data_IF_658705061010
#
_entry.id   IF_658705061010
#
_cell.length_a   1.000
_cell.length_b   1.000
_cell.length_c   1.000
_cell.angle_alpha   90.00
_cell.angle_beta   90.00
_cell.angle_gamma   90.00
#
_symmetry.space_group_name_H-M   'P 1'
#
loop_
_entity.id
_entity.type
_entity.pdbx_description
1 polymer ?
#
# COMPACT_ATOMS: atom_id res chain seq x y z
N UNK A 1 -83.70 11.73 -32.69
CA UNK A 1 -82.39 12.96 -32.02
C UNK A 1 -81.13 12.70 -32.16
N UNK A 2 -80.25 13.35 -33.28
CA UNK A 2 -78.94 13.04 -33.06
C UNK A 2 -78.28 11.56 -33.60
N UNK A 3 -77.98 11.57 -34.40
CA UNK A 3 -76.62 11.26 -35.31
C UNK A 3 -75.52 10.72 -34.54
N UNK A 4 -74.46 9.97 -34.72
CA UNK A 4 -74.53 9.30 -36.48
C UNK A 4 -73.92 8.04 -36.35
N UNK A 5 -73.60 6.45 -36.91
CA UNK A 5 -73.29 5.89 -37.18
C UNK A 5 -71.58 6.22 -37.84
N UNK A 6 -70.70 5.20 -37.75
CA UNK A 6 -70.17 4.65 -38.26
C UNK A 6 -68.80 3.43 -38.56
N UNK A 7 -68.23 2.53 -38.95
CA UNK A 7 -67.94 1.19 -39.40
C UNK A 7 -67.07 1.15 -39.29
N UNK A 8 -66.54 -0.17 -38.78
CA UNK A 8 -65.67 -1.05 -38.93
C UNK A 8 -64.71 -1.05 -40.05
N UNK A 9 -63.82 -0.67 -39.74
CA UNK A 9 -62.30 -1.00 -40.40
C UNK A 9 -61.35 -1.92 -40.83
N UNK A 10 -61.49 -2.78 -40.62
CA UNK A 10 -60.39 -4.36 -40.73
C UNK A 10 -58.85 -3.62 -41.38
N UNK A 11 -57.96 -3.14 -40.41
CA UNK A 11 -56.80 -3.26 -40.83
C UNK A 11 -55.78 -4.69 -40.36
N UNK A 12 -55.26 -4.85 -41.31
CA UNK A 12 -54.49 -6.08 -41.23
C UNK A 12 -52.89 -5.71 -40.77
N UNK A 13 -52.53 -5.70 -39.63
CA UNK A 13 -51.66 -5.38 -38.93
C UNK A 13 -50.48 -6.45 -39.31
N UNK A 14 -49.27 -5.97 -40.11
CA UNK A 14 -48.08 -7.32 -40.09
C UNK A 14 -47.38 -7.87 -39.23
N UNK A 15 -47.55 -8.90 -38.77
CA UNK A 15 -46.52 -9.48 -37.67
C UNK A 15 -45.07 -9.56 -38.39
N UNK A 16 -44.86 -8.88 -37.50
CA UNK A 16 -42.86 -8.55 -37.73
C UNK A 16 -42.19 -9.54 -36.66
N UNK A 17 -41.66 -10.81 -37.18
CA UNK A 17 -41.49 -11.91 -36.31
C UNK A 17 -39.50 -11.28 -36.36
N UNK A 18 -39.47 -10.39 -34.88
CA UNK A 18 -38.13 -9.97 -34.19
C UNK A 18 -37.26 -11.55 -34.28
N UNK A 19 -36.11 -11.95 -34.82
CA UNK A 19 -35.36 -12.72 -34.81
C UNK A 19 -34.15 -12.29 -33.48
N UNK A 20 -34.32 -12.31 -32.49
CA UNK A 20 -33.50 -12.26 -31.06
C UNK A 20 -32.48 -13.25 -31.52
N UNK A 21 -31.66 -12.26 -32.61
CA UNK A 21 -29.61 -13.04 -32.47
C UNK A 21 -29.24 -12.86 -31.22
N UNK A 22 -29.55 -13.75 -30.73
CA UNK A 22 -28.36 -13.67 -29.60
C UNK A 22 -26.83 -13.82 -29.40
N UNK A 23 -26.62 -12.94 -29.76
CA UNK A 23 -25.23 -12.29 -29.83
C UNK A 23 -24.17 -13.06 -28.11
N UNK A 24 -24.13 -14.29 -28.69
CA UNK A 24 -23.03 -14.77 -27.35
C UNK A 24 -22.01 -14.62 -27.86
N UNK A 25 -21.21 -13.61 -26.98
CA UNK A 25 -19.72 -13.18 -26.80
C UNK A 25 -19.49 -14.37 -26.03
N UNK A 26 -18.29 -15.00 -26.85
CA UNK A 26 -17.43 -15.91 -25.68
C UNK A 26 -17.16 -14.93 -24.40
N UNK A 27 -17.63 -15.32 -23.35
CA UNK A 27 -16.79 -14.56 -21.89
C UNK A 27 -15.39 -15.43 -22.15
N UNK A 28 -14.23 -14.45 -22.40
CA UNK A 28 -12.65 -15.48 -22.54
C UNK A 28 -12.58 -15.41 -21.25
N UNK A 29 -12.75 -16.25 -20.28
CA UNK A 29 -12.21 -16.49 -18.75
C UNK A 29 -10.76 -16.67 -19.19
N UNK A 30 -9.87 -15.54 -19.16
CA UNK A 30 -8.92 -15.57 -18.89
C UNK A 30 -8.14 -15.91 -17.79
N UNK A 31 -7.24 -17.76 -17.73
CA UNK A 31 -6.59 -18.23 -16.50
C UNK A 31 -5.92 -17.50 -16.02
N UNK A 32 -5.92 -17.50 -14.41
CA UNK A 32 -5.01 -16.37 -13.70
C UNK A 32 -3.63 -16.84 -14.06
N UNK A 33 -2.77 -16.00 -14.44
CA UNK A 33 -1.31 -16.65 -14.18
C UNK A 33 -0.70 -16.97 -13.06
N UNK A 34 -0.31 -17.99 -13.25
CA UNK A 34 0.24 -19.17 -11.91
C UNK A 34 1.06 -18.80 -11.29
N UNK A 35 1.34 -18.57 -9.79
CA UNK A 35 2.35 -17.74 -9.42
C UNK A 35 3.41 -19.08 -9.08
N UNK A 36 4.54 -18.25 -8.53
CA UNK A 36 5.52 -19.06 -8.05
C UNK A 36 6.61 -18.06 -7.16
N UNK A 37 7.56 -18.68 -6.33
CA UNK A 37 8.58 -17.71 -5.39
C UNK A 37 10.23 -17.85 -6.04
N UNK A 38 11.00 -16.96 -6.23
CA UNK A 38 11.98 -17.30 -6.18
C UNK A 38 13.08 -16.46 -4.96
N UNK A 39 14.19 -17.23 -4.53
CA UNK A 39 14.98 -16.14 -3.57
C UNK A 39 15.97 -15.35 -4.53
N UNK A 40 15.45 -14.13 -3.79
CA UNK A 40 16.48 -13.13 -3.55
C UNK A 40 17.82 -12.87 -3.19
N UNK A 41 17.12 -12.94 -1.47
CA UNK A 41 18.47 -13.17 -0.75
C UNK A 41 18.59 -14.01 0.54
N UNK A 42 19.44 -14.64 1.33
CA UNK A 42 19.24 -15.70 2.16
C UNK A 42 20.49 -15.11 3.22
N UNK A 43 20.54 -15.91 4.34
CA UNK A 43 21.39 -15.53 5.57
C UNK A 43 21.16 -14.17 6.29
N UNK A 44 20.03 -13.91 6.04
CA UNK A 44 19.29 -12.45 6.62
C UNK A 44 19.53 -12.94 8.55
N UNK A 45 19.01 -11.86 9.37
CA UNK A 45 19.03 -12.36 10.56
C UNK A 45 17.56 -11.92 10.95
N UNK A 46 16.79 -12.17 11.11
CA UNK A 46 15.29 -11.95 11.49
C UNK A 46 14.54 -10.57 10.73
N UNK A 47 15.01 -11.11 9.37
CA UNK A 47 14.19 -9.52 8.69
C UNK A 47 12.72 -9.42 8.75
N UNK A 48 12.56 -7.72 8.82
CA UNK A 48 11.27 -7.85 9.40
C UNK A 48 10.53 -6.83 8.30
N UNK A 49 11.54 -6.27 7.43
CA UNK A 49 10.58 -5.33 6.45
C UNK A 49 11.50 -5.13 5.39
N UNK A 50 10.80 -5.04 4.09
CA UNK A 50 11.86 -5.18 2.99
C UNK A 50 10.80 -3.81 1.96
N UNK A 51 11.65 -2.84 1.44
CA UNK A 51 11.36 -1.66 0.57
C UNK A 51 12.31 -1.24 -0.56
N UNK A 52 12.36 -0.16 -1.24
CA UNK A 52 12.93 0.45 -2.47
C UNK A 52 12.57 1.97 -2.20
N UNK A 53 13.55 2.72 -2.22
CA UNK A 53 13.41 4.30 -2.04
C UNK A 53 12.46 4.75 -3.83
N UNK A 54 11.20 5.92 -3.56
CA UNK A 54 10.71 5.67 -5.14
C UNK A 54 11.74 6.42 -6.49
N UNK A 55 11.42 5.67 -7.46
CA UNK A 55 12.24 5.57 -8.78
C UNK A 55 13.56 4.43 -8.32
N UNK A 56 13.94 4.09 -7.43
CA UNK A 56 15.58 3.05 -7.01
C UNK A 56 15.06 1.64 -7.03
N UNK A 57 15.35 1.21 -8.86
CA UNK A 57 15.13 0.05 -9.60
C UNK A 57 16.01 -1.00 -9.33
N UNK A 58 17.54 -0.33 -8.69
CA UNK A 58 18.81 -1.01 -8.38
C UNK A 58 18.98 -1.99 -7.19
N UNK A 59 17.89 -1.07 -5.70
CA UNK A 59 18.10 -1.40 -4.69
C UNK A 59 17.21 -1.69 -4.46
N UNK A 60 17.13 -2.57 -3.00
CA UNK A 60 15.83 -3.26 -2.09
C UNK A 60 16.68 -3.09 -0.94
N UNK A 61 16.24 -2.41 0.55
CA UNK A 61 16.11 -2.55 1.63
C UNK A 61 15.89 -3.22 2.31
N UNK A 62 16.44 -4.35 3.37
CA UNK A 62 15.64 -5.25 4.19
C UNK A 62 15.93 -4.84 5.47
N UNK A 63 14.97 -4.48 6.30
CA UNK A 63 15.06 -4.50 7.37
C UNK A 63 15.03 -5.76 8.49
N UNK A 64 15.84 -5.67 9.23
CA UNK A 64 16.35 -7.02 10.46
C UNK A 64 16.07 -6.20 11.89
N UNK A 65 15.60 -7.36 12.67
CA UNK A 65 14.94 -6.54 13.41
C UNK A 65 16.18 -6.09 14.85
N UNK A 66 17.17 -6.99 14.43
CA UNK A 66 18.36 -6.72 15.70
C UNK A 66 19.16 -5.35 15.18
N UNK A 67 18.02 -4.14 14.75
CA UNK A 67 18.96 -3.04 14.53
C UNK A 67 19.60 -2.74 13.11
N UNK A 68 19.44 -3.66 11.88
CA UNK A 68 20.16 -3.47 10.95
C UNK A 68 19.29 -3.25 9.87
N UNK A 69 20.19 -2.35 8.41
CA UNK A 69 19.39 -2.57 7.55
C UNK A 69 20.43 -2.41 6.48
N UNK A 70 19.83 -4.12 5.51
CA UNK A 70 21.27 -4.64 4.53
C UNK A 70 20.56 -4.16 3.34
N UNK A 71 21.30 -4.12 1.80
CA UNK A 71 21.07 -3.92 0.76
C UNK A 71 21.30 -5.26 0.08
N UNK A 72 20.21 -5.27 -1.17
CA UNK A 72 19.84 -6.35 -2.20
C UNK A 72 20.55 -5.44 -3.18
N UNK A 73 21.53 -5.17 -3.93
CA UNK A 73 21.69 -4.30 -5.32
C UNK A 73 22.38 -5.31 -6.48
N UNK A 74 21.22 -4.69 -7.38
CA UNK A 74 21.60 -5.87 -8.84
C UNK A 74 21.05 -7.20 -8.66
N UNK A 75 20.56 -8.04 -7.36
CA UNK A 75 20.03 -9.23 -7.48
C UNK A 75 21.32 -9.88 -6.69
N UNK A 76 22.27 -8.90 -6.03
CA UNK A 76 23.06 -9.59 -5.08
C UNK A 76 22.99 -8.75 -3.75
N UNK A 77 22.95 -9.47 -2.37
CA UNK A 77 23.09 -9.27 -1.24
C UNK A 77 24.38 -8.27 -1.00
N UNK A 78 24.53 -7.17 -0.37
CA UNK A 78 25.78 -6.19 -0.39
C UNK A 78 26.61 -6.87 1.20
N UNK A 79 27.51 -7.35 1.15
CA UNK A 79 28.32 -7.43 2.88
C UNK A 79 28.09 -6.60 4.01
N UNK A 80 28.03 -5.19 3.67
CA UNK A 80 27.53 -4.14 4.64
C UNK A 80 26.03 -4.06 5.00
N UNK A 81 26.39 -3.32 6.06
CA UNK A 81 24.56 -2.58 6.32
C UNK A 81 24.96 -1.24 5.76
N UNK A 82 23.19 -0.79 5.28
CA UNK A 82 23.03 0.57 4.83
C UNK A 82 22.81 1.40 6.51
N UNK A 83 21.94 1.10 7.36
CA UNK A 83 21.66 1.47 8.46
C UNK A 83 22.50 0.43 9.19
N UNK A 84 23.34 0.42 10.91
CA UNK A 84 23.20 0.52 12.09
C UNK A 84 23.12 0.92 13.41
N UNK A 85 21.84 0.06 13.59
CA UNK A 85 21.36 0.98 14.85
C UNK A 85 21.51 -0.28 16.11
N UNK A 86 22.36 -1.07 15.89
CA UNK A 86 23.27 -2.90 16.84
C UNK A 86 22.98 -1.63 18.35
N UNK A 87 22.16 -2.35 19.63
CA UNK A 87 23.31 -1.89 20.42
C UNK A 87 22.40 -0.66 21.12
N UNK A 88 21.36 0.22 20.06
CA UNK A 88 20.58 1.26 19.98
C UNK A 88 19.17 0.50 20.51
N UNK A 89 18.65 -0.58 19.74
CA UNK A 89 17.28 -1.35 19.70
C UNK A 89 17.41 -2.09 20.76
N UNK A 90 16.32 -1.92 21.74
CA UNK A 90 16.06 -3.14 22.37
C UNK A 90 15.20 -4.43 21.40
N UNK A 91 15.68 -6.03 20.99
CA UNK A 91 15.60 -6.20 20.32
C UNK A 91 14.68 -7.26 20.81
N UNK A 92 13.85 -8.07 20.12
CA UNK A 92 13.35 -9.05 19.86
C UNK A 92 11.76 -9.28 20.46
N UNK A 93 10.75 -10.41 20.42
CA UNK A 93 9.35 -10.37 20.23
C UNK A 93 8.77 -9.31 19.26
N UNK A 94 8.25 -8.49 20.02
CA UNK A 94 7.72 -7.10 19.32
C UNK A 94 8.52 -5.79 19.25
N UNK A 95 9.71 -6.37 19.56
CA UNK A 95 10.52 -4.51 19.46
C UNK A 95 11.93 -5.23 18.50
N UNK A 96 12.36 -4.10 18.03
CA UNK A 96 13.45 -3.77 17.56
C UNK A 96 13.41 -3.24 16.46
N UNK A 97 14.34 -2.96 15.40
CA UNK A 97 14.02 -2.17 14.25
C UNK A 97 12.80 -2.52 13.42
N UNK A 98 11.81 -1.91 13.38
CA UNK A 98 10.48 -2.42 12.75
C UNK A 98 9.55 -2.07 11.75
N UNK A 99 10.36 -0.56 11.14
CA UNK A 99 9.84 0.05 10.27
C UNK A 99 10.88 0.88 9.57
N UNK A 100 10.71 1.53 8.24
CA UNK A 100 11.66 1.70 7.27
C UNK A 100 10.93 2.76 6.33
N UNK A 101 11.15 4.12 6.48
CA UNK A 101 10.27 5.12 4.95
C UNK A 101 11.37 5.75 4.20
N UNK A 102 11.52 5.75 2.99
CA UNK A 102 12.22 7.24 2.17
C UNK A 102 11.23 7.87 2.11
N UNK A 103 12.11 9.20 2.16
CA UNK A 103 10.98 10.50 1.36
C UNK A 103 11.05 10.48 0.38
N UNK A 104 9.73 10.78 0.11
CA UNK A 104 8.77 11.41 -1.32
C UNK A 104 10.23 11.34 -2.63
N UNK A 105 10.95 12.96 -2.21
CA UNK A 105 12.14 13.32 -2.64
C UNK A 105 13.52 12.43 -2.48
N UNK A 106 13.12 11.39 -2.10
CA UNK A 106 14.79 10.47 -1.51
C UNK A 106 15.89 11.16 -2.66
N UNK A 107 15.95 11.09 -3.70
CA UNK A 107 17.07 10.72 -4.57
C UNK A 107 17.07 12.57 -4.67
N UNK A 108 16.77 13.31 -4.34
CA UNK A 108 17.20 14.46 -4.19
C UNK A 108 17.61 15.26 -2.80
N UNK A 109 16.99 14.77 -1.52
CA UNK A 109 17.22 14.76 -0.17
C UNK A 109 18.05 14.19 0.46
N UNK A 110 18.11 12.99 0.14
CA UNK A 110 18.43 11.50 0.78
C UNK A 110 18.34 10.96 1.92
N UNK A 111 16.86 11.60 2.21
CA UNK A 111 15.99 11.46 3.96
C UNK A 111 15.73 10.27 3.47
N UNK A 112 15.23 9.55 5.07
CA UNK A 112 14.40 8.41 5.18
C UNK A 112 14.47 8.26 6.59
N UNK A 113 13.60 7.45 7.14
CA UNK A 113 12.84 7.37 8.60
C UNK A 113 13.38 5.78 8.92
N UNK A 114 13.35 6.00 10.24
CA UNK A 114 13.24 4.45 10.88
C UNK A 114 12.07 4.43 11.90
N UNK A 115 11.40 3.68 12.13
CA UNK A 115 10.25 2.79 13.47
C UNK A 115 11.54 2.25 14.50
N UNK A 116 11.36 2.19 15.18
CA UNK A 116 12.65 1.26 16.25
C UNK A 116 11.89 1.38 17.75
N UNK A 117 12.05 0.09 18.42
CA UNK A 117 12.26 0.57 19.92
C UNK A 117 13.46 0.64 20.57
N UNK A 118 13.84 1.97 21.48
CA UNK A 118 14.94 2.02 21.82
C UNK A 118 15.73 1.17 22.77
N UNK A 119 16.46 1.69 23.99
CA UNK A 119 17.22 0.53 24.68
C UNK A 119 15.44 0.56 26.22
N UNK A 120 15.09 1.74 26.21
CA UNK A 120 14.31 1.68 27.31
C UNK A 120 12.79 1.14 26.84
N UNK A 121 12.75 0.63 25.94
CA UNK A 121 11.18 -0.10 25.72
C UNK A 121 10.08 1.04 24.90
N UNK A 122 11.18 2.42 24.14
CA UNK A 122 10.23 3.33 23.85
C UNK A 122 9.92 3.19 22.57
N UNK A 123 8.99 3.09 21.86
CA UNK A 123 9.03 3.51 20.04
C UNK A 123 9.98 5.01 19.70
N UNK A 124 10.56 4.95 19.05
CA UNK A 124 11.11 6.37 18.47
C UNK A 124 11.29 6.09 17.00
N UNK A 125 10.70 7.25 16.50
CA UNK A 125 10.45 7.55 15.04
C UNK A 125 11.66 8.49 14.68
N UNK A 126 12.76 8.45 14.03
CA UNK A 126 13.69 9.12 13.43
C UNK A 126 14.51 9.50 12.19
N UNK A 127 14.26 10.05 11.60
CA UNK A 127 15.21 11.17 10.37
C UNK A 127 16.68 10.52 10.79
N UNK A 128 16.84 9.71 9.31
CA UNK A 128 18.39 9.65 8.89
C UNK A 128 18.68 10.64 7.37
N UNK A 129 19.87 11.33 6.87
CA UNK A 129 19.86 11.18 5.75
C UNK A 129 21.39 10.08 5.01
N UNK A 130 21.07 10.10 3.51
CA UNK A 130 22.81 8.74 2.86
C UNK A 130 23.71 10.25 3.02
N UNK A 131 24.83 8.98 2.89
CA UNK A 131 26.03 10.11 2.96
C UNK A 131 25.89 10.05 0.97
N UNK A 132 27.57 10.75 0.65
CA UNK A 132 28.02 10.75 -0.80
C UNK A 132 27.86 9.18 -1.72
N UNK A 133 28.50 7.87 -0.68
CA UNK A 133 27.80 6.72 -0.62
C UNK A 133 26.49 6.49 -0.48
N UNK A 134 25.25 6.52 -1.88
CA UNK A 134 24.38 6.42 -1.24
C UNK A 134 24.01 4.57 -0.71
N UNK A 135 24.96 3.71 -0.52
CA UNK A 135 24.43 2.44 -0.38
C UNK A 135 25.18 2.44 1.19
N UNK A 136 25.55 3.72 2.19
CA UNK A 136 25.60 4.08 3.47
C UNK A 136 24.89 4.82 3.99
N UNK A 137 24.31 5.49 5.00
CA UNK A 137 22.99 5.68 6.38
C UNK A 137 24.52 7.06 7.07
N UNK A 138 24.23 8.42 6.90
CA UNK A 138 24.91 9.15 7.96
C UNK A 138 24.69 9.22 9.23
N UNK A 139 25.47 7.86 10.23
CA UNK A 139 24.78 7.75 11.37
C UNK A 139 24.50 9.27 11.63
N UNK A 140 25.82 10.21 11.74
CA UNK A 140 25.20 11.54 12.40
C UNK A 140 24.21 12.28 12.24
N UNK A 141 23.82 12.21 10.77
CA UNK A 141 22.97 13.45 10.73
C UNK A 141 21.08 12.36 11.38
N UNK A 142 21.55 11.85 12.68
CA UNK A 142 20.13 10.99 13.24
C UNK A 142 19.39 12.34 13.42
N UNK A 143 18.03 12.90 13.64
CA UNK A 143 17.21 13.55 14.33
C UNK A 143 15.54 12.90 14.71
N UNK A 144 15.62 12.47 16.03
CA UNK A 144 14.36 11.92 16.78
C UNK A 144 13.50 12.84 16.30
N UNK A 145 12.46 12.57 15.75
CA UNK A 145 11.15 13.27 15.68
C UNK A 145 10.35 12.91 16.48
N UNK A 146 10.11 11.77 17.10
CA UNK A 146 9.15 11.37 18.03
C UNK A 146 9.63 10.45 18.89
N UNK A 147 9.15 10.22 20.48
CA UNK A 147 9.15 9.40 21.45
C UNK A 147 8.17 8.70 21.83
N UNK A 148 7.32 7.66 22.20
CA UNK A 148 6.54 7.16 22.72
C UNK A 148 6.69 6.12 23.62
N UNK A 149 6.20 6.68 24.66
CA UNK A 149 6.72 5.31 25.72
C UNK A 149 6.01 4.43 25.16
N UNK A 150 5.94 3.06 25.67
CA UNK A 150 5.41 1.96 25.63
C UNK A 150 5.53 1.11 26.61
N UNK A 151 4.41 1.10 27.39
CA UNK A 151 4.09 0.46 29.15
C UNK A 151 4.21 -1.24 29.29
N UNK A 152 4.11 -1.90 27.93
CA UNK A 152 4.66 -2.83 27.55
C UNK A 152 5.68 -3.50 26.70
N UNK A 153 5.85 -4.82 26.59
CA UNK A 153 7.14 -5.51 25.69
C UNK A 153 6.45 -5.84 24.20
N UNK A 154 4.85 -5.56 24.00
CA UNK A 154 4.24 -6.07 23.33
C UNK A 154 2.94 -5.31 22.74
N UNK A 155 2.91 -5.06 21.34
CA UNK A 155 2.03 -4.24 20.72
C UNK A 155 2.69 -3.18 20.62
N UNK A 156 3.39 -3.33 20.00
CA UNK A 156 4.64 -1.66 19.19
C UNK A 156 4.20 -1.19 18.04
N UNK A 157 3.33 -2.10 17.17
CA UNK A 157 3.37 -1.85 16.30
C UNK A 157 4.52 -1.81 15.16
N UNK A 158 4.68 -0.85 14.24
CA UNK A 158 5.91 -0.74 14.01
C UNK A 158 6.06 -0.01 12.34
N UNK A 159 4.76 0.02 11.49
CA UNK A 159 4.26 0.17 10.42
C UNK A 159 4.85 1.40 10.45
N UNK A 160 5.70 2.42 9.17
CA UNK A 160 5.48 3.92 8.98
C UNK A 160 5.61 3.59 7.20
N UNK A 161 5.19 5.04 6.85
CA UNK A 161 4.89 5.17 5.45
C UNK A 161 4.79 6.51 4.77
N UNK A 162 4.73 6.70 3.70
CA UNK A 162 4.59 8.14 3.15
C UNK A 162 2.91 8.22 2.63
N UNK A 163 2.09 9.07 3.01
CA UNK A 163 0.96 8.89 2.30
C UNK A 163 1.11 9.33 0.49
N UNK A 164 1.03 8.84 -0.73
CA UNK A 164 1.47 8.56 -1.81
C UNK A 164 0.75 10.22 -2.49
N UNK A 165 -0.20 10.86 -2.24
CA UNK A 165 -0.77 11.83 -2.29
C UNK A 165 -0.31 13.39 -1.39
N UNK A 166 -0.60 13.20 -0.48
CA UNK A 166 -0.55 14.32 0.69
C UNK A 166 1.19 14.17 1.09
N UNK A 167 1.79 13.37 0.91
CA UNK A 167 3.70 13.32 1.12
C UNK A 167 3.98 13.47 2.74
N UNK A 168 2.85 13.15 3.38
CA UNK A 168 3.10 13.14 5.20
C UNK A 168 3.37 11.67 5.40
N UNK A 169 4.29 11.72 6.79
CA UNK A 169 4.75 10.25 7.22
C UNK A 169 2.99 9.90 8.55
N UNK A 170 3.19 8.80 7.81
CA UNK A 170 1.84 8.44 8.64
C UNK A 170 2.74 6.94 9.26
N UNK A 171 2.06 6.72 10.45
CA UNK A 171 2.96 6.07 11.65
C UNK A 171 2.09 5.30 12.59
N UNK A 172 2.12 3.71 12.54
CA UNK A 172 1.65 2.71 12.87
C UNK A 172 1.88 2.48 14.21
N UNK A 173 0.93 2.72 15.39
CA UNK A 173 1.06 2.35 16.70
C UNK A 173 0.14 1.46 17.35
N UNK A 174 0.54 0.30 17.80
CA UNK A 174 -0.36 -0.52 18.54
C UNK A 174 -0.64 0.29 20.14
N UNK A 175 -1.43 -0.29 20.36
CA UNK A 175 -1.78 -0.21 21.84
C UNK A 175 -1.11 -0.29 22.86
N UNK A 176 0.15 -0.87 22.87
CA UNK A 176 1.30 -0.84 23.49
C UNK A 176 0.90 -1.90 24.61
N UNK A 177 0.33 -2.71 24.62
CA UNK A 177 0.70 -4.37 24.99
C UNK A 177 -0.61 -4.85 26.25
N UNK A 178 -0.44 -5.99 26.39
CA UNK A 178 -1.20 -6.44 27.59
C UNK A 178 -2.31 -6.72 26.88
N UNK A 179 -2.90 -7.63 27.25
CA UNK A 179 -4.35 -7.98 26.83
C UNK A 179 -5.31 -7.52 27.26
N UNK A 180 -5.95 -7.46 26.24
CA UNK A 180 -7.65 -6.25 25.80
C UNK A 180 -7.47 -4.93 26.78
N UNK A 181 -6.39 -4.43 26.24
CA UNK A 181 -6.32 -3.05 26.44
C UNK A 181 -6.33 -2.34 27.99
N UNK A 182 -5.62 -2.79 28.91
CA UNK A 182 -6.26 -2.82 30.03
C UNK A 182 -6.47 -1.07 30.39
N UNK A 183 -5.89 0.11 29.96
CA UNK A 183 -6.11 1.61 29.83
C UNK A 183 -6.38 2.20 29.00
N UNK A 184 -7.87 1.25 28.10
CA UNK A 184 -8.17 1.93 27.41
C UNK A 184 -7.57 2.69 26.31
N UNK A 185 -6.28 2.44 26.08
CA UNK A 185 -5.35 3.72 25.52
C UNK A 185 -5.51 3.65 23.83
N UNK A 186 -6.19 2.39 22.91
CA UNK A 186 -6.45 2.51 21.84
C UNK A 186 -7.86 3.44 21.45
N UNK A 187 -8.56 3.70 22.78
CA UNK A 187 -10.34 4.52 22.38
C UNK A 187 -9.24 6.38 23.33
N UNK A 188 -8.70 5.59 24.21
CA UNK A 188 -8.27 7.24 24.47
C UNK A 188 -7.62 8.57 23.60
N UNK A 189 -8.49 9.54 23.65
CA UNK A 189 -7.90 10.34 22.63
C UNK A 189 -6.30 11.56 23.09
N UNK A 190 -6.20 10.77 24.29
CA UNK A 190 -4.78 11.77 25.07
C UNK A 190 -3.53 11.02 24.82
N UNK A 191 -3.75 9.95 24.00
CA UNK A 191 -2.27 8.97 23.89
C UNK A 191 -2.15 8.71 22.46
N UNK A 192 -0.81 8.63 22.03
CA UNK A 192 -0.45 8.14 21.00
C UNK A 192 -0.50 6.79 20.28
N UNK A 193 -0.87 5.65 21.37
CA UNK A 193 -1.40 4.39 21.61
C UNK A 193 -2.84 4.09 21.01
N UNK A 194 -2.30 2.66 20.05
CA UNK A 194 -3.65 2.35 19.34
C UNK A 194 -4.15 3.02 18.60
N UNK A 195 -3.32 3.73 17.92
CA UNK A 195 -3.88 5.11 16.59
C UNK A 195 -2.47 4.61 15.26
N UNK A 196 -3.48 5.49 14.47
CA UNK A 196 -2.63 5.91 12.99
C UNK A 196 -2.39 7.39 13.32
N UNK A 197 -1.19 7.42 13.36
CA UNK A 197 -0.49 9.21 13.28
C UNK A 197 -0.12 9.73 12.01
N UNK A 198 -0.49 11.01 11.47
CA UNK A 198 -0.05 11.60 10.63
C UNK A 198 0.76 12.81 10.93
N UNK A 199 1.62 13.03 10.47
CA UNK A 199 2.61 13.82 11.11
C UNK A 199 3.25 14.41 9.50
N UNK A 200 3.55 16.31 9.63
CA UNK A 200 4.31 16.66 8.23
C UNK A 200 5.96 16.94 8.71
N UNK A 201 6.47 16.02 7.86
CA UNK A 201 8.44 16.21 8.42
C UNK A 201 9.28 16.90 7.28
N UNK A 202 8.20 18.06 6.58
CA UNK A 202 9.18 19.13 5.59
C UNK A 202 9.20 20.46 6.17
N UNK A 203 10.36 19.85 7.38
CA UNK A 203 10.44 21.42 8.33
C UNK A 203 11.61 20.74 8.89
N UNK A 204 12.70 21.80 8.88
CA UNK A 204 14.01 22.33 10.05
C UNK A 204 13.92 21.66 11.60
N UNK A 205 13.01 21.79 11.93
CA UNK A 205 12.77 21.46 13.62
C UNK A 205 11.26 20.01 14.00
N UNK A 206 12.26 19.39 13.62
CA UNK A 206 11.72 17.71 13.88
C UNK A 206 10.47 17.48 12.68
N UNK A 207 8.93 17.76 13.63
CA UNK A 207 7.99 17.76 12.68
C UNK A 207 6.52 19.06 13.01
N UNK A 208 5.70 18.86 12.06
CA UNK A 208 4.40 19.90 12.03
C UNK A 208 3.70 18.96 11.99
N UNK A 209 2.06 19.57 12.94
CA UNK A 209 0.88 19.07 12.70
C UNK A 209 -0.03 19.20 11.25
N UNK A 210 0.32 18.23 10.54
CA UNK A 210 -0.92 18.92 9.10
C UNK A 210 -1.93 19.54 9.32
N UNK A 211 -2.57 20.71 8.88
CA UNK A 211 -3.64 21.61 9.07
C UNK A 211 -5.03 20.51 8.77
N UNK A 212 -4.90 19.79 7.54
CA UNK A 212 -5.59 18.87 7.34
C UNK A 212 -6.16 17.84 8.42
N UNK A 213 -5.45 17.54 9.46
CA UNK A 213 -5.30 16.79 10.07
C UNK A 213 -7.06 16.41 10.79
N UNK A 214 -7.39 15.37 11.12
CA UNK A 214 -9.15 15.57 11.59
C UNK A 214 -8.91 15.99 12.99
N UNK A 215 -8.11 16.14 13.78
CA UNK A 215 -8.41 17.19 15.27
C UNK A 215 -7.04 17.99 15.38
N UNK A 216 -6.41 18.57 14.06
CA UNK A 216 -5.54 19.64 14.24
C UNK A 216 -6.11 20.72 15.13
N UNK A 217 -7.39 20.79 15.11
CA UNK A 217 -8.03 22.09 15.86
C UNK A 217 -8.43 21.44 17.28
N UNK A 218 -8.41 20.34 17.34
CA UNK A 218 -9.09 19.66 19.14
C UNK A 218 -7.79 20.15 19.95
N UNK A 219 -8.82 20.56 21.33
CA UNK A 219 -8.56 20.42 22.61
C UNK A 219 -8.35 19.38 23.35
N UNK A 220 -8.82 18.00 23.45
CA UNK A 220 -9.22 16.83 24.06
C UNK A 220 -8.50 15.90 23.21
N UNK A 221 -8.01 16.18 21.75
CA UNK A 221 -7.59 15.24 21.28
C UNK A 221 -6.00 15.28 21.00
N UNK A 222 -4.70 14.62 20.76
CA UNK A 222 -4.11 14.89 20.42
C UNK A 222 -3.44 14.84 19.16
N UNK A 223 -2.96 16.09 18.43
CA UNK A 223 -3.09 16.90 16.72
C UNK A 223 -2.06 15.21 16.21
N UNK A 224 -1.50 14.58 16.43
CA UNK A 224 -0.74 13.43 15.28
C UNK A 224 -2.00 12.85 15.05
N UNK A 225 -3.07 12.30 15.86
CA UNK A 225 -3.89 10.74 15.96
C UNK A 225 -4.59 11.89 14.24
N UNK A 226 -4.48 10.80 13.50
CA UNK A 226 -5.23 10.30 12.07
C UNK A 226 -6.67 9.56 12.26
N UNK A 227 -6.05 8.38 12.89
CA UNK A 227 -7.45 7.30 12.46
C UNK A 227 -7.03 7.03 14.53
N UNK A 228 -8.09 6.17 14.90
CA UNK A 228 -7.83 5.65 16.34
C UNK A 228 -8.81 4.14 16.46
N UNK A 229 -8.40 3.52 17.67
CA UNK A 229 -9.02 2.27 17.83
C UNK A 229 -8.38 0.65 17.17
N UNK A 230 -7.09 1.25 17.44
CA UNK A 230 -5.91 -0.14 16.60
C UNK A 230 -5.66 -0.42 17.57
N UNK A 231 -5.12 -1.98 17.55
CA UNK A 231 -4.68 -3.14 18.26
C UNK A 231 -2.90 -3.02 18.40
N UNK A 232 -2.81 -3.85 17.16
CA UNK A 232 -1.40 -3.93 16.70
C UNK A 232 -1.09 -3.45 15.51
N UNK A 233 -1.16 -2.94 14.51
CA UNK A 233 -1.46 -2.79 13.36
C UNK A 233 -0.02 -3.26 12.82
N UNK A 234 0.53 -4.36 12.16
CA UNK A 234 1.40 -4.55 12.01
C UNK A 234 2.41 -4.27 10.45
N UNK A 235 1.69 -4.86 9.45
CA UNK A 235 2.34 -3.98 7.98
C UNK A 235 0.92 -3.58 7.25
N UNK A 236 0.70 -2.29 7.04
CA UNK A 236 0.07 -1.71 6.39
C UNK A 236 0.90 -1.08 4.98
N UNK A 237 -0.12 -1.11 4.38
CA UNK A 237 0.46 -0.59 2.87
C UNK A 237 -0.66 0.95 2.25
N UNK A 238 0.09 1.80 1.84
CA UNK A 238 -1.08 1.75 0.41
C UNK A 238 -0.60 1.50 -0.89
N UNK A 239 -1.87 1.55 -1.08
CA UNK A 239 -2.23 1.56 -2.74
C UNK A 239 -1.31 2.77 -2.95
N UNK A 240 -0.63 2.42 -4.13
CA UNK A 240 -0.14 3.37 -4.92
C UNK A 240 -0.07 4.09 -5.99
N UNK A 241 -1.27 3.54 -6.41
CA UNK A 241 -2.29 3.99 -7.90
C UNK A 241 -3.48 4.67 -7.14
N UNK A 242 -4.58 3.97 -6.30
CA UNK A 242 -5.45 4.88 -5.44
C UNK A 242 -5.06 5.98 -4.56
N UNK A 243 -4.06 5.77 -3.36
CA UNK A 243 -3.88 6.31 -2.53
C UNK A 243 -4.99 6.00 -1.20
N UNK A 244 -4.98 4.61 -1.32
CA UNK A 244 -6.00 3.75 -0.16
C UNK A 244 -5.19 3.43 0.62
N UNK A 245 -5.37 2.83 2.24
CA UNK A 245 -4.59 2.60 3.11
C UNK A 245 -5.55 1.66 3.23
N UNK A 246 -4.37 0.12 3.67
CA UNK A 246 -4.72 -1.26 3.97
C UNK A 246 -4.28 -1.41 5.73
N UNK A 247 -4.78 -1.78 6.60
CA UNK A 247 -4.08 -1.71 7.94
C UNK A 247 -4.21 -3.32 8.22
N UNK A 248 -2.99 -3.93 8.50
CA UNK A 248 -3.32 -5.17 8.80
C UNK A 248 -3.70 -4.80 10.51
N UNK A 249 -4.34 -5.31 11.07
CA UNK A 249 -4.49 -5.30 12.54
C UNK A 249 -4.74 -6.67 13.30
N UNK A 250 -3.15 -6.91 14.25
CA UNK A 250 -3.77 -8.15 15.10
C UNK A 250 -4.24 -8.54 16.14
N UNK A 251 -5.24 -9.29 15.94
CA UNK A 251 -6.40 -9.63 16.80
C UNK A 251 -5.97 -9.62 18.03
N UNK A 252 -7.05 -10.20 19.36
CA UNK A 252 -6.49 -10.36 20.59
C UNK A 252 -6.54 -11.89 21.00
N UNK A 253 -6.82 -12.34 20.20
CA UNK A 253 -7.00 -14.05 20.32
C UNK A 253 -8.16 -15.03 19.70
N UNK A 254 -9.29 -14.50 19.13
CA UNK A 254 -10.35 -14.96 18.45
C UNK A 254 -10.30 -14.36 16.82
N UNK A 255 -10.00 -13.02 16.59
CA UNK A 255 -9.91 -12.40 15.04
C UNK A 255 -8.92 -12.03 14.82
N UNK A 256 -8.46 -11.74 13.72
CA UNK A 256 -7.77 -11.47 13.04
C UNK A 256 -8.33 -10.45 11.55
N UNK A 257 -7.77 -9.29 11.36
CA UNK A 257 -8.74 -8.17 10.66
C UNK A 257 -7.58 -7.17 9.27
N UNK A 258 -8.22 -6.65 7.96
CA UNK A 258 -7.71 -6.24 7.83
C UNK A 258 -8.76 -5.06 7.14
N UNK A 259 -8.23 -3.77 7.88
CA UNK A 259 -9.06 -2.26 8.19
C UNK A 259 -8.36 -1.48 6.76
N UNK A 260 -9.77 -0.93 6.13
CA UNK A 260 -9.55 -0.07 4.96
C UNK A 260 -9.80 1.09 5.65
N UNK A 261 -8.95 2.21 4.57
CA UNK A 261 -8.87 3.85 4.99
C UNK A 261 -8.96 4.37 3.30
N UNK A 262 -10.26 4.80 2.80
CA UNK A 262 -10.66 5.47 1.73
C UNK A 262 -9.34 6.38 1.00
N UNK A 263 -8.66 6.75 0.05
CA UNK A 263 -8.23 7.51 -0.20
C UNK A 263 -8.85 8.90 -0.22
N UNK A 264 -10.40 9.34 -0.15
CA UNK A 264 -11.06 10.53 -0.21
C UNK A 264 -11.13 10.49 1.71
N UNK A 265 -10.89 9.68 2.34
CA UNK A 265 -11.10 10.35 3.89
C UNK A 265 -10.68 11.24 4.39
N UNK A 266 -10.91 11.84 4.89
CA UNK A 266 -10.32 13.12 5.91
C UNK A 266 -10.26 13.09 7.62
N UNK A 267 -9.54 11.43 7.83
CA UNK A 267 -9.03 11.02 8.95
C UNK A 267 -10.68 11.01 9.81
N UNK A 268 -10.51 10.64 11.20
CA UNK A 268 -11.02 10.41 12.27
C UNK A 268 -11.64 9.24 12.43
N UNK A 269 -11.61 7.81 11.67
CA UNK A 269 -11.94 6.70 11.67
C UNK A 269 -11.88 6.04 13.16
N UNK A 270 -12.56 5.51 13.99
CA UNK A 270 -12.29 4.47 14.83
C UNK A 270 -12.11 3.35 14.48
N UNK A 271 -11.54 2.32 14.53
CA UNK A 271 -11.92 0.97 14.03
C UNK A 271 -11.77 0.13 14.98
N UNK A 272 -12.30 0.67 16.69
CA UNK A 272 -13.56 -0.32 17.33
C UNK A 272 -12.22 -1.05 18.35
N UNK A 273 -11.24 -1.38 17.98
CA UNK A 273 -10.47 -1.73 19.39
C UNK A 273 -10.30 -0.72 20.72
N UNK A 274 -11.05 -1.13 21.58
CA UNK A 274 -10.87 -2.41 22.22
C UNK A 274 -12.45 -2.76 22.66
N UNK A 275 -13.25 -2.31 22.02
CA UNK A 275 -14.89 -2.61 21.99
C UNK A 275 -14.88 -3.97 21.20
N UNK A 276 -14.77 -3.63 19.44
CA UNK A 276 -14.34 -4.93 18.69
C UNK A 276 -13.06 -5.23 18.82
N UNK A 277 -12.55 -6.55 17.98
CA UNK A 277 -12.40 -7.40 17.79
C UNK A 277 -12.62 -8.00 16.16
N UNK A 278 -12.17 -7.48 15.07
CA UNK A 278 -13.11 -8.10 14.65
C UNK A 278 -13.73 -7.18 14.32
N UNK A 279 -15.11 -7.80 13.33
CA UNK A 279 -16.33 -7.44 13.28
C UNK A 279 -17.10 -7.47 14.57
N UNK A 280 -16.64 -8.41 15.71
CA UNK A 280 -17.51 -8.80 16.93
C UNK A 280 -16.70 -8.31 18.05
N UNK A 281 -17.60 -8.41 19.17
CA UNK A 281 -18.19 -7.65 20.48
C UNK A 281 -17.05 -8.04 20.86
N UNK A 282 -16.28 -7.68 21.84
CA UNK A 282 -14.92 -7.74 22.65
C UNK A 282 -15.31 -7.35 24.49
N UNK A 283 -15.05 -5.77 24.37
CA UNK A 283 -15.08 -5.35 25.48
C UNK A 283 -16.35 -4.23 25.33
N UNK A 284 -17.99 -4.14 25.51
CA UNK A 284 -18.58 -5.18 26.47
C UNK A 284 -18.78 -6.72 25.35
N UNK A 285 -18.89 -7.66 26.09
CA UNK A 285 -19.07 -8.71 24.89
C UNK A 285 -20.24 -9.38 24.60
N UNK A 286 -21.00 -8.03 24.41
CA UNK A 286 -22.20 -8.24 24.03
C UNK A 286 -22.61 -7.19 23.48
N UNK A 287 -23.91 -6.59 22.70
CA UNK A 287 -24.39 -5.35 21.89
C UNK A 287 -23.56 -4.51 21.81
N UNK A 288 -22.09 -4.80 21.17
CA UNK A 288 -21.57 -3.62 20.13
C UNK A 288 -21.97 -3.45 19.61
N UNK A 289 -23.21 -3.84 18.56
CA UNK A 289 -23.83 -3.38 17.65
C UNK A 289 -24.48 -2.35 17.96
N UNK A 290 -24.89 -1.92 19.12
CA UNK A 290 -25.27 -0.50 19.71
C UNK A 290 -24.27 0.64 19.38
N UNK A 291 -23.00 0.15 19.37
CA UNK A 291 -22.10 1.57 19.36
C UNK A 291 -22.10 2.22 17.74
N UNK A 292 -22.09 3.88 18.12
CA UNK A 292 -22.09 4.37 17.04
C UNK A 292 -20.64 4.80 16.48
N UNK A 293 -20.30 5.03 15.37
CA UNK A 293 -19.39 5.73 14.69
C UNK A 293 -18.13 4.46 14.92
N UNK A 294 -18.19 3.70 14.92
CA UNK A 294 -16.78 2.43 14.83
C UNK A 294 -16.84 2.44 12.84
N UNK A 295 -15.95 2.16 12.65
CA UNK A 295 -15.27 1.53 11.70
C UNK A 295 -14.89 -0.05 11.14
N UNK A 296 -15.78 -0.67 10.73
CA UNK A 296 -15.75 -2.38 10.48
C UNK A 296 -14.55 -2.66 9.65
N UNK A 297 -13.77 -3.58 9.86
CA UNK A 297 -12.91 -4.03 8.82
C UNK A 297 -13.35 -4.73 7.54
N UNK A 298 -12.64 -4.72 6.51
CA UNK A 298 -12.84 -5.22 4.99
C UNK A 298 -12.89 -6.54 4.86
N UNK A 299 -12.06 -7.35 5.76
CA UNK A 299 -11.48 -8.75 5.79
C UNK A 299 -11.33 -9.11 7.27
N UNK A 300 -11.71 -10.49 7.80
CA UNK A 300 -11.33 -11.01 8.78
C UNK A 300 -11.37 -12.54 8.75
N UNK A 301 -10.50 -13.14 9.55
CA UNK A 301 -10.75 -14.46 9.59
C UNK A 301 -10.00 -14.51 11.08
N UNK A 302 -10.64 -16.18 11.68
CA UNK A 302 -11.35 -16.64 13.00
C UNK A 302 -9.36 -17.24 13.00
N UNK A 303 -9.02 -17.62 14.63
CA UNK A 303 -8.02 -17.76 15.11
C UNK A 303 -7.64 -19.55 14.61
N UNK A 304 -9.14 -20.21 14.43
CA UNK A 304 -9.07 -21.42 13.60
C UNK A 304 -7.95 -21.51 12.23
N UNK A 305 -7.81 -20.39 11.55
CA UNK A 305 -7.34 -20.45 10.62
C UNK A 305 -5.55 -19.47 10.12
N UNK A 306 -5.63 -18.97 11.05
CA UNK A 306 -4.04 -18.82 11.90
C UNK A 306 -4.03 -18.13 13.00
N UNK A 307 -3.19 -17.23 13.48
CA UNK A 307 -3.02 -16.30 14.93
C UNK A 307 -2.51 -15.15 15.32
N UNK A 308 -2.20 -14.74 13.82
CA UNK A 308 -1.22 -13.27 13.82
C UNK A 308 -1.10 -12.92 12.56
N UNK A 309 -2.16 -11.96 12.15
CA UNK A 309 -2.21 -11.31 10.61
C UNK A 309 -0.94 -10.20 10.58
N UNK A 310 -0.20 -11.06 9.47
CA UNK A 310 1.01 -10.02 9.17
C UNK A 310 0.48 -9.14 8.41
N UNK A 311 -0.25 -8.97 7.48
CA UNK A 311 -0.82 -8.01 6.43
C UNK A 311 0.09 -7.85 4.88
N UNK A 312 0.17 -7.05 4.27
CA UNK A 312 0.82 -7.21 3.23
C UNK A 312 0.20 -5.79 2.34
N UNK A 313 0.49 -6.31 0.69
CA UNK A 313 0.56 -5.69 -0.04
C UNK A 313 -0.05 -5.08 -1.19
N UNK A 314 -0.79 -4.41 -2.12
CA UNK A 314 -1.04 -4.52 -3.47
C UNK A 314 -0.53 -5.14 -4.59
N UNK A 315 -0.89 -5.92 -5.24
CA UNK A 315 0.47 -6.08 -6.64
C UNK A 315 0.24 -4.40 -7.94
N UNK A 316 0.83 -4.25 -7.73
CA UNK A 316 0.96 -3.15 -8.53
C UNK A 316 1.95 -3.37 -9.85
N UNK A 317 2.97 -4.40 -9.86
CA UNK A 317 3.99 -4.30 -10.87
C UNK A 317 3.40 -4.67 -12.36
N UNK A 318 4.71 -4.19 -12.91
CA UNK A 318 4.28 -5.13 -14.39
C UNK A 318 4.84 -6.63 -14.66
N UNK A 319 5.06 -7.06 -14.28
CA UNK A 319 5.57 -8.26 -14.54
C UNK A 319 4.38 -9.61 -14.77
N UNK A 320 3.17 -9.55 -13.60
CA UNK A 320 2.09 -9.76 -13.68
C UNK A 320 0.86 -9.13 -13.96
N UNK A 321 0.44 -8.36 -15.23
CA UNK A 321 -0.45 -7.36 -15.28
C UNK A 321 -2.05 -7.98 -14.42
N UNK A 322 -2.64 -9.42 -14.75
CA UNK A 322 -3.80 -10.07 -14.20
C UNK A 322 -3.79 -9.49 -12.77
N UNK A 323 -2.69 -9.34 -11.73
CA UNK A 323 -2.80 -9.09 -10.68
C UNK A 323 -2.96 -7.71 -10.08
N UNK A 324 -2.75 -6.67 -10.95
CA UNK A 324 -3.44 -5.25 -10.55
C UNK A 324 -3.99 -5.51 -9.85
N UNK A 325 -4.27 -4.49 -8.64
CA UNK A 325 -5.12 -4.48 -7.12
C UNK A 325 -5.16 -5.44 -6.93
N UNK A 326 -4.84 -6.44 -6.46
CA UNK A 326 -4.95 -7.56 -6.09
C UNK A 326 -4.11 -7.36 -4.59
N UNK A 327 -4.50 -7.59 -3.33
CA UNK A 327 -4.14 -7.67 -2.32
C UNK A 327 -3.55 -8.60 -1.61
N UNK A 328 -2.07 -8.96 -0.99
CA UNK A 328 -1.84 -10.01 -1.03
C UNK A 328 -1.11 -9.63 0.62
N UNK A 329 -1.47 -10.92 1.45
CA UNK A 329 -1.42 -11.01 2.53
C UNK A 329 -1.08 -12.22 3.15
N UNK A 330 -0.89 -12.03 4.70
CA UNK A 330 0.16 -13.45 5.48
C UNK A 330 -0.19 -14.03 6.97
N UNK A 331 -0.25 -15.02 7.00
CA UNK A 331 -0.18 -15.02 8.79
C UNK A 331 1.13 -15.66 9.37
N UNK A 332 1.84 -14.82 10.60
CA UNK A 332 3.12 -15.48 11.34
C UNK A 332 3.24 -16.38 11.37
N UNK A 333 2.12 -17.60 11.98
CA UNK A 333 1.88 -18.01 13.23
C UNK A 333 2.07 -19.31 11.78
N UNK A 334 1.37 -19.52 10.80
CA UNK A 334 1.53 -20.58 9.84
C UNK A 334 2.01 -20.30 8.69
N UNK A 335 2.02 -19.21 8.12
CA UNK A 335 3.10 -18.97 7.22
C UNK A 335 2.03 -19.13 6.06
N UNK A 336 1.25 -19.06 6.21
CA UNK A 336 -0.59 -19.03 5.35
C UNK A 336 -0.73 -17.92 4.54
N UNK A 337 -0.43 -17.64 2.88
CA UNK A 337 -0.12 -16.46 2.26
C UNK A 337 -1.68 -17.10 1.40
N UNK A 338 -2.62 -15.09 1.60
CA UNK A 338 -3.86 -15.59 0.53
C UNK A 338 -3.74 -14.01 -0.18
N UNK A 339 -5.04 -13.75 -0.85
CA UNK A 339 -5.14 -12.66 -1.59
C UNK A 339 -6.64 -12.24 -2.30
N UNK A 340 -6.72 -11.27 -1.96
CA UNK A 340 -8.07 -11.04 -2.53
C UNK A 340 -8.47 -9.22 -3.25
N UNK A 341 -9.19 -9.67 -3.74
CA UNK A 341 -9.67 -7.79 -4.19
C UNK A 341 -10.88 -7.39 -4.11
N UNK A 342 -10.40 -5.93 -3.53
CA UNK A 342 -11.40 -5.10 -2.80
C UNK A 342 -11.98 -3.88 -3.81
N UNK A 343 -13.56 -3.85 -3.70
CA UNK A 343 -13.71 -2.72 -5.11
C UNK A 343 -14.29 -1.41 -4.59
N UNK A 344 -14.38 -1.76 -2.76
CA UNK A 344 -14.84 -0.46 -2.46
C UNK A 344 -16.21 -0.75 -1.88
N UNK A 345 -16.94 -1.80 -1.56
CA UNK A 345 -17.68 -2.37 -1.07
C UNK A 345 -17.46 -4.10 -0.47
N UNK A 346 -17.19 -4.56 -1.30
CA UNK A 346 -17.10 -5.85 -1.09
C UNK A 346 -15.62 -6.71 -1.19
N UNK A 347 -15.01 -7.56 -0.71
CA UNK A 347 -13.94 -8.32 -1.39
C UNK A 347 -14.26 -9.33 -2.66
N UNK A 348 -13.27 -10.10 -3.00
CA UNK A 348 -13.73 -10.97 -4.00
C UNK A 348 -12.64 -11.37 -4.49
N UNK A 349 -12.56 -12.53 -5.67
CA UNK A 349 -11.36 -13.21 -6.28
C UNK A 349 -10.67 -13.84 -5.09
N UNK A 350 -11.20 -14.18 -3.88
CA UNK A 350 -10.06 -14.35 -2.63
C UNK A 350 -9.72 -15.81 -2.87
N UNK A 351 -8.28 -16.26 -2.67
CA UNK A 351 -7.42 -17.28 -2.77
C UNK A 351 -6.21 -17.43 -2.09
N UNK A 352 -6.42 -18.75 -1.18
CA UNK A 352 -5.42 -19.47 -0.63
C UNK A 352 -4.00 -19.72 -1.21
N UNK A 353 -2.78 -19.08 -1.34
CA UNK A 353 -2.07 -18.63 -2.37
C UNK A 353 -0.71 -19.85 -2.19
N UNK A 354 -0.61 -20.28 -0.74
CA UNK A 354 0.71 -21.17 0.21
C UNK A 354 1.27 -21.96 -0.86
N UNK A 355 0.58 -23.14 -1.29
CA UNK A 355 1.10 -24.09 -2.08
C UNK A 355 1.48 -23.63 -3.12
N UNK A 356 0.70 -22.26 -4.06
CA UNK A 356 1.24 -22.05 -5.08
C UNK A 356 2.90 -21.35 -4.80
N UNK A 357 2.82 -20.15 -3.59
CA UNK A 357 4.32 -19.62 -3.95
C UNK A 357 4.93 -20.43 -3.09
N UNK A 358 4.90 -22.12 -2.90
CA UNK A 358 5.77 -22.96 -1.98
C UNK A 358 6.22 -21.93 -0.92
N UNK A 359 5.25 -22.04 0.05
CA UNK A 359 5.60 -20.93 1.30
C UNK A 359 5.31 -21.91 2.69
N UNK A 360 4.64 -21.55 3.58
CA UNK A 360 3.78 -22.22 4.70
C UNK A 360 4.46 -23.23 5.43
N UNK A 361 6.20 -22.82 5.47
CA UNK A 361 6.55 -23.92 6.41
C UNK A 361 7.75 -22.75 7.43
N UNK A 362 7.83 -21.65 7.20
CA UNK A 362 8.18 -20.37 8.50
C UNK A 362 7.43 -19.39 8.33
N UNK A 363 8.24 -18.62 9.25
CA UNK A 363 7.05 -17.32 9.85
C UNK A 363 7.18 -16.23 8.81
N UNK A 364 6.16 -15.77 8.49
CA UNK A 364 6.02 -14.21 7.48
C UNK A 364 5.76 -13.36 8.22
N UNK A 365 7.24 -12.48 8.37
CA UNK A 365 7.00 -11.03 9.04
C UNK A 365 6.22 -9.90 7.99
N UNK A 366 6.51 -9.82 6.98
CA UNK A 366 6.39 -8.90 6.33
C UNK A 366 5.95 -9.27 4.75
N UNK A 367 5.33 -8.67 3.99
CA UNK A 367 5.52 -8.05 2.51
C UNK A 367 5.78 -7.10 2.44
N UNK A 368 6.79 -6.96 1.20
CA UNK A 368 7.17 -5.50 0.63
C UNK A 368 7.14 -5.30 -0.68
N UNK A 369 7.45 -4.31 -0.95
CA UNK A 369 7.83 -3.83 -2.68
C UNK A 369 8.96 -3.24 -3.17
N UNK A 370 9.44 -3.48 -4.59
CA UNK A 370 10.40 -2.24 -5.17
C UNK A 370 9.62 -1.40 -5.44
N UNK A 371 10.26 -0.88 -6.37
CA UNK A 371 10.19 0.51 -6.73
C UNK A 371 9.39 0.27 -8.22
N UNK A 372 9.11 -0.81 -8.92
CA UNK A 372 8.49 -1.37 -9.88
C UNK A 372 6.87 -1.89 -8.98
N UNK A 373 6.96 -1.83 -8.10
CA UNK A 373 5.82 -2.43 -7.47
C UNK A 373 5.64 -4.22 -7.53
N UNK A 374 6.72 -4.70 -7.85
CA UNK A 374 7.11 -6.20 -7.73
C UNK A 374 7.01 -6.68 -6.35
N UNK A 375 6.13 -7.44 -5.57
CA UNK A 375 5.97 -8.39 -4.18
C UNK A 375 6.86 -9.09 -3.99
N UNK A 376 7.44 -8.91 -2.88
CA UNK A 376 8.30 -10.38 -2.20
C UNK A 376 7.62 -10.47 -0.38
N UNK A 377 7.95 -11.48 0.00
CA UNK A 377 8.03 -12.46 1.40
C UNK A 377 8.76 -12.00 2.35
N UNK A 378 8.81 -11.55 3.28
CA UNK A 378 10.05 -11.68 3.93
C UNK A 378 9.54 -12.72 4.88
N UNK A 379 10.71 -13.41 5.05
CA UNK A 379 10.99 -14.97 6.05
C UNK A 379 11.66 -14.85 7.24
N UNK A 380 11.10 -14.50 8.34
CA UNK A 380 11.36 -14.28 10.05
C UNK A 380 12.49 -15.50 9.83
N UNK A 381 12.39 -16.40 10.30
CA UNK A 381 12.56 -17.14 11.26
C UNK A 381 14.05 -18.20 10.23
N UNK A 382 13.90 -18.03 8.87
CA UNK A 382 14.71 -18.62 7.56
C UNK A 382 15.68 -17.87 7.40
N UNK A 383 15.24 -16.17 7.49
CA UNK A 383 16.39 -14.98 7.04
C UNK A 383 16.85 -15.07 5.36
N UNK A 384 15.30 -15.28 4.80
CA UNK A 384 15.27 -15.57 3.40
C UNK A 384 13.88 -14.30 2.91
N UNK A 385 14.35 -13.96 1.60
CA UNK A 385 13.26 -13.15 1.02
C UNK A 385 13.33 -13.51 -0.29
N UNK A 386 11.68 -13.83 -0.67
CA UNK A 386 11.40 -14.45 -1.75
C UNK A 386 10.30 -13.28 -2.71
N UNK A 387 11.14 -13.45 -3.57
CA UNK A 387 9.91 -12.55 -4.68
C UNK A 387 9.06 -13.42 -5.44
N UNK A 388 7.58 -12.90 -5.58
CA UNK A 388 6.55 -13.29 -5.89
C UNK A 388 6.87 -13.33 -7.89
N UNK A 389 6.73 -14.17 -8.16
CA UNK A 389 6.97 -14.45 -10.16
C UNK A 389 6.13 -15.17 -10.78
N UNK A 390 5.52 -14.70 -11.99
CA UNK A 390 5.03 -16.25 -12.97
C UNK A 390 5.72 -17.15 -12.81
N UNK A 391 5.06 -18.51 -13.01
CA UNK A 391 5.42 -19.80 -12.96
C UNK A 391 5.42 -20.01 -14.86
N UNK A 392 5.22 -18.55 -15.55
CA UNK A 392 5.92 -18.73 -16.90
C UNK A 392 6.40 -17.67 -17.73
N UNK A 393 7.02 -17.41 -18.67
CA UNK A 393 7.25 -16.46 -19.43
C UNK A 393 6.91 -14.90 -18.57
N UNK A 394 7.96 -14.70 -17.83
CA UNK A 394 8.00 -12.97 -17.54
C UNK A 394 7.59 -12.13 -18.35
N UNK A 395 6.41 -11.26 -18.22
CA UNK A 395 6.40 -9.91 -18.95
C UNK A 395 7.78 -9.03 -18.91
N UNK A 396 8.50 -8.81 -19.56
CA UNK A 396 9.92 -8.21 -19.33
C UNK A 396 9.50 -6.69 -19.23
N UNK A 397 9.57 -6.57 -17.96
CA UNK A 397 9.84 -5.29 -17.38
C UNK A 397 10.71 -4.52 -17.61
N UNK A 398 11.77 -4.89 -18.46
CA UNK A 398 13.17 -4.54 -18.67
C UNK A 398 13.06 -4.05 -20.23
N UNK A 399 11.83 -4.24 -20.79
CA UNK A 399 11.77 -3.83 -22.58
C UNK A 399 10.80 -2.77 -22.17
N UNK A 400 11.27 -0.83 -22.77
CA UNK A 400 10.31 -0.17 -22.96
C UNK A 400 9.77 -0.84 -24.29
N UNK A 401 8.28 -1.06 -24.33
CA UNK A 401 7.85 -1.34 -24.78
C UNK A 401 6.79 0.14 -25.48
N UNK A 402 7.25 1.50 -25.38
CA UNK A 402 6.49 2.59 -25.09
C UNK A 402 7.01 3.79 -24.40
N UNK A 403 7.43 4.97 -24.85
CA UNK A 403 8.16 6.47 -24.26
C UNK A 403 6.92 6.99 -23.94
N UNK A 404 6.80 6.95 -22.98
CA UNK A 404 6.08 8.21 -21.73
C UNK A 404 6.21 9.64 -22.96
N UNK A 405 4.75 10.52 -23.04
CA UNK A 405 4.62 11.17 -23.76
C UNK A 405 4.99 11.29 -25.80
N UNK A 406 5.03 10.39 -26.35
CA UNK A 406 5.19 9.55 -27.51
C UNK A 406 3.95 9.18 -27.66
N UNK A 407 3.04 9.64 -27.61
CA UNK A 407 1.36 9.71 -27.44
C UNK A 407 0.75 8.56 -29.14
N UNK A 408 1.92 9.10 -30.02
CA UNK A 408 0.98 8.70 -31.17
C UNK A 408 2.19 7.53 -31.65
N UNK A 409 3.30 7.01 -30.66
CA UNK A 409 4.03 5.69 -31.02
C UNK A 409 4.76 6.09 -31.85
N UNK A 410 5.32 7.16 -32.17
CA UNK A 410 6.45 7.41 -32.99
C UNK A 410 8.30 7.32 -33.26
N UNK A 411 8.05 7.16 -31.72
CA UNK A 411 9.38 6.89 -31.24
C UNK A 411 10.23 8.15 -30.88
N UNK A 412 9.50 9.10 -30.92
CA UNK A 412 10.42 9.90 -30.14
C UNK A 412 8.72 11.44 -29.55
N UNK A 413 9.20 12.09 -28.52
CA UNK A 413 8.05 12.71 -28.33
C UNK A 413 8.55 14.28 -28.80
N UNK A 414 7.45 14.46 -29.11
CA UNK A 414 7.42 15.62 -30.34
C UNK A 414 6.15 16.80 -30.03
N UNK A 415 6.11 17.41 -31.35
CA UNK A 415 4.73 18.01 -31.55
C UNK A 415 3.28 17.67 -31.79
N UNK A 416 3.80 16.43 -32.58
CA UNK A 416 3.10 15.88 -32.99
C UNK A 416 2.58 15.02 -32.18
N UNK A 417 2.84 14.85 -30.98
CA UNK A 417 2.40 13.97 -29.95
C UNK A 417 0.98 14.83 -29.12
N UNK A 418 1.58 15.66 -28.99
CA UNK A 418 0.81 17.38 -28.81
C UNK A 418 -0.82 17.05 -30.03
N UNK A 419 -0.30 17.04 -30.99
CA UNK A 419 -1.45 17.18 -31.96
C UNK A 419 -2.62 16.13 -31.52
N UNK A 420 -1.61 14.76 -31.70
CA UNK A 420 -2.30 13.35 -30.95
C UNK A 420 -3.28 13.54 -29.90
N UNK A 421 -2.91 13.78 -29.19
CA UNK A 421 -3.58 14.19 -27.76
C UNK A 421 -4.62 15.21 -27.58
N UNK A 422 -4.78 16.47 -28.60
CA UNK A 422 -5.40 17.19 -29.05
C UNK A 422 -6.42 16.69 -29.83
N UNK A 423 -6.34 15.71 -30.95
CA UNK A 423 -7.57 15.26 -31.79
C UNK A 423 -8.00 14.16 -30.56
N UNK A 424 -7.47 13.06 -29.99
CA UNK A 424 -7.91 12.22 -29.08
C UNK A 424 -9.05 12.56 -28.02
N UNK A 425 -8.64 14.08 -27.09
CA UNK A 425 -9.58 14.68 -25.99
C UNK A 425 -10.55 15.62 -26.96
N UNK A 426 -10.44 16.35 -28.08
CA UNK A 426 -11.24 17.37 -28.32
C UNK A 426 -12.00 16.78 -30.41
N UNK A 427 -11.87 15.70 -30.55
CA UNK A 427 -12.07 15.38 -31.60
C UNK A 427 -12.31 13.94 -32.15
N UNK A 428 -12.57 12.94 -31.23
CA UNK A 428 -12.71 11.63 -30.93
C UNK A 428 -11.96 11.21 -31.55
N UNK A 429 -10.63 11.20 -31.44
CA UNK A 429 -8.83 10.92 -31.98
C UNK A 429 -9.13 9.33 -31.45
N UNK A 430 -8.24 8.21 -31.85
CA UNK A 430 -8.07 7.11 -31.21
C UNK A 430 -7.20 7.13 -29.86
N UNK A 431 -7.44 6.80 -28.57
CA UNK A 431 -6.87 6.67 -27.55
C UNK A 431 -5.14 6.09 -27.55
N UNK A 432 -4.12 6.49 -26.84
CA UNK A 432 -3.13 6.63 -27.27
C UNK A 432 -3.42 5.03 -26.30
N UNK A 433 -2.37 4.19 -27.17
CA UNK A 433 -2.25 2.64 -27.03
C UNK A 433 -0.60 2.53 -26.62
N UNK A 434 0.16 2.04 -25.16
CA UNK A 434 -0.71 1.67 -23.96
C UNK A 434 -0.69 3.44 -23.52
N UNK A 435 -2.17 3.61 -22.51
CA UNK A 435 -2.48 4.66 -22.04
C UNK A 435 -1.40 5.96 -21.85
N UNK A 436 -0.68 4.93 -21.27
CA UNK A 436 1.32 5.89 -20.58
C UNK A 436 2.05 6.45 -21.68
N UNK A 437 1.86 5.95 -22.60
CA UNK A 437 1.61 7.09 -23.76
C UNK A 437 1.34 8.55 -23.60
N UNK A 438 -0.29 9.09 -23.22
CA UNK A 438 -0.57 9.69 -23.17
C UNK A 438 -1.17 10.21 -22.05
N UNK A 439 -0.56 9.56 -20.65
CA UNK A 439 -0.88 10.23 -19.39
C UNK A 439 0.61 10.65 -18.89
N UNK A 440 0.93 11.61 -19.28
CA UNK A 440 2.20 12.48 -19.41
C UNK A 440 2.88 12.48 -17.97
N UNK A 441 1.55 12.93 -17.22
CA UNK A 441 2.09 13.37 -15.56
C UNK A 441 1.32 11.84 -14.82
N UNK A 442 1.59 10.80 -15.30
CA UNK A 442 1.19 9.71 -14.49
C UNK A 442 -0.55 9.57 -13.54
N UNK A 443 -1.26 10.15 -14.11
CA UNK A 443 -2.29 10.30 -12.61
C UNK A 443 -3.26 9.24 -13.25
N UNK A 444 -3.18 8.77 -14.16
CA UNK A 444 -4.32 7.88 -14.59
C UNK A 444 -5.31 8.21 -15.70
N UNK A 445 -5.25 9.04 -16.55
CA UNK A 445 -5.98 9.78 -16.98
C UNK A 445 -5.08 10.48 -18.40
N UNK A 446 -5.67 10.20 -19.41
CA UNK A 446 -5.63 11.17 -20.42
C UNK A 446 -6.10 11.76 -20.80
N UNK A 447 -6.10 13.27 -20.49
CA UNK A 447 -6.88 14.33 -20.50
C UNK A 447 -6.13 15.71 -21.01
N UNK A 448 -6.90 17.19 -20.66
CA UNK A 448 -6.32 18.27 -21.00
C UNK A 448 -5.57 18.58 -20.29
N UNK A 449 -4.74 18.12 -19.12
CA UNK A 449 -3.99 18.05 -18.67
C UNK A 449 -2.39 17.59 -18.63
N UNK A 450 -2.63 16.93 -19.29
CA UNK A 450 -1.20 15.77 -20.33
C UNK A 450 -0.91 16.86 -21.30
N UNK A 451 -2.06 17.48 -22.29
CA UNK A 451 -1.86 18.32 -23.26
C UNK A 451 -0.63 19.45 -23.06
N UNK A 452 -1.12 19.98 -21.79
CA UNK A 452 -0.21 21.34 -21.68
C UNK A 452 1.14 20.99 -20.60
N UNK A 453 1.34 19.55 -19.82
CA UNK A 453 1.76 18.93 -19.55
C UNK A 453 3.26 18.52 -20.82
N UNK A 454 2.67 18.35 -21.64
CA UNK A 454 3.64 17.49 -23.00
C UNK A 454 4.03 18.91 -23.90
N UNK A 455 3.38 20.04 -23.69
CA UNK A 455 3.95 21.10 -24.50
C UNK A 455 4.98 22.01 -23.19
N UNK A 456 4.61 21.59 -21.87
CA UNK A 456 5.37 22.62 -21.53
C UNK A 456 7.26 21.84 -21.58
N UNK A 457 6.93 20.46 -21.41
CA UNK A 457 8.02 19.42 -21.62
C UNK A 457 8.99 19.87 -22.94
N UNK A 458 8.17 20.04 -23.74
CA UNK A 458 8.70 20.20 -25.16
C UNK A 458 9.05 21.75 -25.36
N UNK A 459 8.41 22.78 -24.96
CA UNK A 459 9.07 24.22 -25.28
C UNK A 459 9.55 25.06 -24.36
N UNK A 460 9.33 24.54 -22.83
CA UNK A 460 9.64 25.14 -21.65
C UNK A 460 10.51 24.68 -20.63
N UNK A 461 11.27 23.97 -21.19
CA UNK A 461 11.94 22.85 -20.10
C UNK A 461 11.50 22.22 -19.12
N UNK A 462 9.58 21.84 -19.35
CA UNK A 462 9.30 20.99 -18.17
C UNK A 462 9.87 19.96 -17.65
N UNK A 463 8.89 19.15 -16.77
CA UNK A 463 9.30 18.11 -16.00
C UNK A 463 9.16 16.83 -17.18
N UNK A 464 10.48 15.87 -17.21
CA UNK A 464 9.71 15.03 -18.07
C UNK A 464 8.67 14.04 -17.89
N UNK A 465 8.11 13.59 -18.94
CA UNK A 465 7.07 13.15 -18.81
C UNK A 465 7.12 11.69 -17.53
N UNK A 466 6.05 11.00 -17.30
CA UNK A 466 6.56 10.22 -15.44
C UNK A 466 6.62 9.00 -16.42
N UNK A 467 7.22 8.41 -16.18
CA UNK A 467 7.56 6.67 -16.05
C UNK A 467 6.57 5.86 -15.09
N UNK A 468 5.36 4.67 -15.89
CA UNK A 468 4.54 3.88 -15.71
C UNK A 468 5.03 2.85 -16.09
N UNK A 469 4.19 2.09 -15.28
CA UNK A 469 4.73 0.65 -15.31
C UNK A 469 5.12 -0.04 -16.90
N UNK A 470 4.74 0.15 -18.18
CA UNK A 470 4.84 -0.51 -19.04
C UNK A 470 5.62 0.82 -20.39
N UNK A 471 5.78 2.33 -19.75
CA UNK A 471 6.47 3.09 -20.35
C UNK A 471 7.20 3.42 -19.72
N UNK A 472 8.66 4.51 -20.54
CA UNK A 472 9.84 4.08 -20.23
C UNK A 472 9.88 5.87 -20.79
N UNK A 473 11.47 6.43 -20.42
CA UNK A 473 11.59 8.21 -20.75
C UNK A 473 12.27 7.71 -21.84
#
# INVERSE_FOLDING_TARGET
MNKNKLDLHRSRVPIFCFLLISILWPIQLFAQTPLTTTVVASGLSSPVFITSPPGDTERIFIVQQGGRVRIVKNGSLLPGNFLNLQGRVSCCGERGLLGLAFHPDYDSNGFFYVNYTDSSGNTVIARFQVTANPDSANFSSRQILLTVTQPYSNHNGGWIGFGPSDGYLYIALGDGGSGGDPQNRAQNPLTLLGKMLRIDIDTSQGYKIPPSNPFADSTGTLKEIWALGLRNPWRNSFDRLTGDLYIADVGQGAWEEVDFQPFSSTGGENYGWRLKEGDHCFNPPDSCDTLTGLTDPIYEYPHTDGCSITGGYLYRGCAIPDLQGTYFFGDYCNGRVWSFRYNGIDTSEFQERTSELGVGFFNISSFGEDALGELYIVGHNNGIIYKIVADSAVANCFGCLALAGDANNSGEVSLPDVLFLVNFIFKAGTKPKPDCLGDVNGNGMVNLVDVIYLVNFIYKSGLSPVKTGVCCL
#
